data_IF_175775682810
#
_entry.id   IF_175775682810
#
_cell.length_a   1.000
_cell.length_b   1.000
_cell.length_c   1.000
_cell.angle_alpha   90.00
_cell.angle_beta   90.00
_cell.angle_gamma   90.00
#
_symmetry.space_group_name_H-M   'P 1'
#
loop_
_entity.id
_entity.type
_entity.pdbx_description
1 polymer ?
#
# COMPACT_ATOMS: atom_id res chain seq x y z
N UNK A 1 -7.72 -4.00 -27.29
CA UNK A 1 -8.50 -4.67 -25.94
C UNK A 1 -8.17 -5.03 -25.09
N UNK A 2 -8.72 -4.45 -24.27
CA UNK A 2 -8.18 -4.86 -22.71
C UNK A 2 -8.94 -6.07 -22.53
N UNK A 3 -8.11 -7.32 -21.96
CA UNK A 3 -8.61 -8.57 -22.17
C UNK A 3 -8.39 -8.56 -20.45
N UNK A 4 -9.57 -9.90 -20.10
CA UNK A 4 -9.71 -9.99 -18.12
C UNK A 4 -8.48 -10.70 -17.63
N UNK A 5 -7.79 -10.61 -16.63
CA UNK A 5 -7.14 -11.18 -16.64
C UNK A 5 -7.00 -11.65 -14.91
N UNK A 6 -5.93 -12.92 -14.61
CA UNK A 6 -6.30 -13.11 -13.01
C UNK A 6 -4.80 -12.35 -12.26
N UNK A 7 -4.91 -11.58 -11.14
CA UNK A 7 -4.17 -11.46 -10.73
C UNK A 7 -4.26 -12.33 -8.82
N UNK A 8 -2.85 -12.87 -8.96
CA UNK A 8 -2.42 -13.78 -8.06
C UNK A 8 -0.98 -14.23 -7.43
N UNK A 9 -1.44 -13.13 -6.01
CA UNK A 9 -0.05 -12.70 -5.13
C UNK A 9 0.15 -11.69 -4.29
N UNK A 10 1.18 -11.60 -3.73
CA UNK A 10 1.46 -10.33 -3.36
C UNK A 10 1.34 -9.15 -4.43
N UNK A 11 1.85 -7.58 -4.20
CA UNK A 11 1.57 -6.79 -4.53
C UNK A 11 3.11 -6.08 -3.83
N UNK A 12 3.66 -5.25 -4.37
CA UNK A 12 4.70 -4.52 -4.15
C UNK A 12 4.72 -3.18 -4.33
N UNK A 13 4.74 -1.42 -3.48
CA UNK A 13 4.84 -0.69 -3.69
C UNK A 13 6.14 -0.03 -3.43
N UNK A 14 6.82 0.31 -4.39
CA UNK A 14 8.33 1.19 -4.41
C UNK A 14 8.04 2.45 -4.69
N UNK A 15 8.83 3.37 -3.75
CA UNK A 15 8.53 5.00 -4.03
C UNK A 15 9.84 5.56 -3.32
N UNK A 16 10.37 7.00 -3.98
CA UNK A 16 11.31 7.81 -3.29
C UNK A 16 10.47 8.72 -2.90
N UNK A 17 10.39 9.00 -1.43
CA UNK A 17 9.62 10.14 -0.73
C UNK A 17 10.41 10.94 0.24
N UNK A 18 10.12 11.92 0.47
CA UNK A 18 10.58 13.04 2.00
C UNK A 18 9.78 13.34 2.49
N UNK A 19 9.72 13.69 3.77
CA UNK A 19 8.67 14.14 4.56
C UNK A 19 9.24 15.74 4.91
N UNK A 20 7.72 16.25 5.32
CA UNK A 20 8.20 17.80 5.95
C UNK A 20 7.27 17.90 6.98
N UNK A 21 7.73 18.89 8.25
CA UNK A 21 7.02 18.83 9.54
C UNK A 21 6.73 18.07 10.43
N UNK A 22 7.61 16.43 10.08
CA UNK A 22 8.00 15.31 10.74
C UNK A 22 9.73 14.68 9.89
N UNK A 23 9.98 13.60 10.90
CA UNK A 23 10.82 13.15 10.41
C UNK A 23 10.93 11.54 10.30
N UNK A 24 9.09 11.32 10.90
CA UNK A 24 8.62 9.90 10.47
C UNK A 24 6.91 10.21 10.49
N UNK A 25 6.56 8.83 8.98
CA UNK A 25 5.54 9.09 8.68
C UNK A 25 4.93 7.82 8.60
N UNK A 26 3.75 7.13 8.86
CA UNK A 26 3.05 5.61 8.61
C UNK A 26 2.58 6.48 7.19
N UNK A 27 3.14 5.35 6.63
CA UNK A 27 2.58 5.24 4.86
C UNK A 27 1.59 4.21 4.44
N UNK A 28 0.62 4.15 4.35
CA UNK A 28 -0.34 3.15 3.88
C UNK A 28 -0.39 3.34 1.54
N UNK A 29 -0.18 2.11 1.54
CA UNK A 29 -0.72 1.99 0.15
C UNK A 29 -1.74 0.95 -0.18
N UNK A 30 -2.59 1.48 -0.89
CA UNK A 30 -4.40 0.10 -1.32
C UNK A 30 -4.67 0.16 -2.44
N UNK A 31 -4.91 -1.17 -3.24
CA UNK A 31 -5.71 -1.11 -4.31
C UNK A 31 -6.72 -0.97 -4.62
N UNK A 32 -7.65 -0.35 -5.33
CA UNK A 32 -9.15 -0.45 -5.50
C UNK A 32 -9.12 -1.04 -6.55
N UNK A 33 -10.42 -2.32 -6.70
CA UNK A 33 -10.76 -2.42 -7.88
C UNK A 33 -12.31 -1.22 -8.29
N UNK A 34 -12.43 -1.29 -9.58
CA UNK A 34 -13.64 -0.31 -10.09
C UNK A 34 -13.87 -0.33 -11.44
N UNK A 35 -15.49 -1.55 -11.03
CA UNK A 35 -16.22 -1.93 -12.27
C UNK A 35 -17.26 -0.88 -12.86
N UNK A 36 -17.24 -0.13 -13.77
CA UNK A 36 -18.20 0.28 -14.67
C UNK A 36 -18.54 1.72 -13.63
N UNK A 37 -17.08 2.05 -13.16
CA UNK A 37 -17.20 3.13 -12.38
C UNK A 37 -17.43 3.10 -10.61
N UNK A 38 -17.45 1.89 -10.14
CA UNK A 38 -18.43 1.65 -9.01
C UNK A 38 -17.23 0.90 -8.17
N UNK A 39 -16.99 1.12 -7.39
CA UNK A 39 -15.96 0.17 -6.18
C UNK A 39 -16.82 -1.43 -6.08
N UNK A 40 -15.67 -2.43 -6.03
CA UNK A 40 -15.83 -3.20 -6.14
C UNK A 40 -15.25 -3.72 -4.51
N UNK A 41 -16.36 -4.08 -3.42
CA UNK A 41 -15.53 -4.33 -2.29
C UNK A 41 -15.15 -6.23 -1.90
N UNK A 42 -14.08 -5.77 -1.20
CA UNK A 42 -13.96 -7.21 -0.97
C UNK A 42 -13.98 -7.73 0.62
N UNK A 43 -14.04 -9.05 1.07
CA UNK A 43 -14.41 -9.51 2.44
C UNK A 43 -12.47 -9.30 3.34
N UNK A 44 -12.78 -8.34 4.27
CA UNK A 44 -11.66 -8.23 5.01
C UNK A 44 -11.39 -9.00 6.38
N UNK A 45 -10.66 -8.51 7.21
CA UNK A 45 -10.53 -8.96 8.53
C UNK A 45 -11.52 -9.04 9.03
N UNK A 46 -12.18 -9.16 9.79
CA UNK A 46 -13.25 -9.69 11.13
C UNK A 46 -14.83 -9.19 10.86
N UNK A 47 -14.65 -10.02 9.14
CA UNK A 47 -15.68 -10.07 8.93
C UNK A 47 -16.60 -8.50 8.09
N UNK A 48 -15.63 -7.52 7.64
CA UNK A 48 -15.20 -6.74 6.81
C UNK A 48 -15.38 -6.56 5.43
N UNK A 49 -16.86 -6.86 4.91
CA UNK A 49 -17.20 -6.81 3.70
C UNK A 49 -17.02 -5.58 2.73
N UNK A 50 -16.30 -4.65 3.22
CA UNK A 50 -15.67 -3.45 2.51
C UNK A 50 -14.40 -2.88 2.41
N UNK A 51 -13.37 -4.14 2.57
CA UNK A 51 -12.05 -3.86 2.15
C UNK A 51 -12.02 -3.77 0.70
N UNK A 52 -10.38 -3.45 0.45
CA UNK A 52 -10.19 -3.65 -0.94
C UNK A 52 -9.66 -4.44 -0.95
N UNK A 53 -9.20 -4.49 -2.56
CA UNK A 53 -8.05 -5.55 -3.40
C UNK A 53 -6.80 -6.20 -2.71
N UNK A 54 -6.00 -5.13 -1.93
CA UNK A 54 -4.89 -5.07 -1.05
C UNK A 54 -4.51 -4.09 -0.38
N UNK A 55 -4.05 -4.40 0.52
CA UNK A 55 -3.29 -2.85 1.22
C UNK A 55 -1.91 -3.32 2.13
N UNK A 56 -1.28 -1.99 2.24
CA UNK A 56 0.10 -2.87 3.07
C UNK A 56 0.12 -1.02 3.83
N UNK A 57 1.01 -1.35 4.91
CA UNK A 57 1.44 0.14 5.70
C UNK A 57 2.47 -0.25 6.39
N UNK A 58 3.50 0.89 6.59
CA UNK A 58 4.32 0.78 7.53
C UNK A 58 4.84 2.07 7.91
N UNK A 59 5.37 2.17 8.95
CA UNK A 59 6.61 3.23 9.43
C UNK A 59 7.69 3.63 9.17
N UNK A 60 7.68 5.08 8.29
CA UNK A 60 8.72 5.27 7.19
C UNK A 60 10.30 4.88 7.61
N UNK A 61 10.37 5.09 8.94
CA UNK A 61 11.55 5.38 9.85
C UNK A 61 12.00 3.72 10.05
N UNK A 62 10.96 2.88 9.83
CA UNK A 62 11.10 1.24 9.97
C UNK A 62 11.72 0.67 8.60
N UNK A 63 12.18 1.62 7.51
CA UNK A 63 12.25 0.68 6.17
C UNK A 63 13.47 -0.09 6.48
N UNK A 64 14.03 -0.43 6.87
CA UNK A 64 15.24 -1.33 6.81
C UNK A 64 14.47 -2.72 6.33
N UNK A 65 15.28 -3.53 5.13
CA UNK A 65 15.17 -4.97 4.52
C UNK A 65 15.47 -5.71 5.31
N UNK A 66 15.19 -6.83 5.71
CA UNK A 66 16.04 -8.08 5.87
C UNK A 66 16.40 -8.76 4.51
N UNK A 67 17.42 -8.59 4.07
CA UNK A 67 17.63 -9.27 2.85
C UNK A 67 17.83 -10.82 2.44
N UNK A 68 17.64 -11.60 3.52
CA UNK A 68 17.60 -12.97 3.39
C UNK A 68 16.65 -13.58 3.62
N UNK A 69 15.50 -12.54 4.25
CA UNK A 69 13.94 -13.02 3.69
C UNK A 69 12.86 -11.93 2.79
N UNK A 70 13.56 -11.26 2.47
CA UNK A 70 12.57 -10.44 1.82
C UNK A 70 13.13 -10.78 0.02
N UNK A 71 11.75 -10.90 -0.60
CA UNK A 71 11.79 -11.15 -2.01
C UNK A 71 11.27 -9.84 -2.84
N UNK A 72 11.29 -9.53 -4.40
CA UNK A 72 10.78 -8.62 -5.08
C UNK A 72 9.36 -8.60 -4.55
N UNK A 73 8.78 -9.57 -4.56
CA UNK A 73 7.30 -9.76 -4.60
C UNK A 73 6.93 -9.65 -2.71
N UNK A 74 7.50 -9.76 -1.78
CA UNK A 74 7.13 -9.67 -0.50
C UNK A 74 8.89 -9.31 0.10
N UNK A 75 8.44 -8.19 0.60
CA UNK A 75 9.73 -7.07 1.05
C UNK A 75 9.29 -7.55 2.49
N UNK A 76 10.47 -7.99 3.47
CA UNK A 76 10.54 -8.13 4.78
C UNK A 76 11.26 -6.78 5.68
N UNK A 77 10.23 -6.22 6.69
CA UNK A 77 10.70 -5.46 7.25
C UNK A 77 11.58 -5.70 8.57
N UNK A 78 12.78 -5.36 8.96
CA UNK A 78 13.31 -6.25 9.73
C UNK A 78 12.96 -5.41 11.08
N UNK A 79 12.62 -4.43 11.51
CA UNK A 79 11.82 -3.23 12.08
C UNK A 79 12.78 -3.36 13.22
N UNK A 80 14.42 -3.28 13.45
CA UNK A 80 15.30 -3.45 14.54
C UNK A 80 15.48 -2.11 14.87
N UNK A 81 15.38 -1.25 14.35
CA UNK A 81 15.81 0.11 14.79
C UNK A 81 14.80 1.25 14.20
N UNK A 82 14.73 2.19 14.11
CA UNK A 82 13.55 3.42 13.40
C UNK A 82 14.99 4.51 12.96
N UNK A 83 14.93 4.75 11.79
CA UNK A 83 15.91 5.73 10.67
C UNK A 83 15.05 6.67 10.72
N UNK A 84 15.37 8.13 11.77
CA UNK A 84 14.15 8.84 10.70
C UNK A 84 14.75 9.86 9.88
N UNK A 85 14.08 10.23 9.17
CA UNK A 85 14.16 11.02 8.42
C UNK A 85 14.72 12.85 8.80
N UNK A 86 16.43 12.76 7.85
CA UNK A 86 16.44 14.19 7.93
C UNK A 86 15.90 15.36 6.76
N UNK A 87 16.10 16.80 7.65
CA UNK A 87 15.42 17.77 6.66
C UNK A 87 15.33 17.58 5.04
N UNK A 88 14.44 17.44 3.85
CA UNK A 88 14.92 17.50 2.69
C UNK A 88 15.30 16.59 2.21
N UNK A 89 15.84 15.01 2.76
CA UNK A 89 16.13 14.02 2.60
C UNK A 89 15.28 12.85 1.94
N UNK A 90 15.90 12.67 0.78
CA UNK A 90 14.55 11.98 -0.58
C UNK A 90 15.37 10.32 -0.08
N UNK A 91 14.50 9.28 0.48
CA UNK A 91 14.97 8.15 1.00
C UNK A 91 13.73 6.95 0.07
N UNK A 92 14.45 6.13 -1.01
CA UNK A 92 13.47 4.74 -1.09
C UNK A 92 13.00 4.38 -0.37
N UNK A 93 11.87 4.18 -0.24
CA UNK A 93 11.00 3.07 0.32
C UNK A 93 9.98 1.73 -0.62
N UNK A 94 9.74 0.91 0.22
CA UNK A 94 9.26 -0.14 0.02
C UNK A 94 7.82 -0.74 0.82
N UNK A 95 6.71 -0.83 0.13
CA UNK A 95 5.96 -1.32 1.06
C UNK A 95 5.06 -2.77 0.20
N UNK A 96 5.24 -3.79 1.57
CA UNK A 96 4.58 -5.06 0.85
C UNK A 96 3.17 -4.73 1.03
N UNK A 97 2.43 -5.20 0.06
CA UNK A 97 0.67 -5.47 0.04
C UNK A 97 0.39 -6.81 0.38
N UNK A 98 -0.31 -7.20 0.85
CA UNK A 98 -0.92 -8.53 1.46
C UNK A 98 -1.23 -9.27 -0.02
N UNK A 99 -1.18 -10.55 0.27
CA UNK A 99 -1.41 -11.64 -1.11
C UNK A 99 -2.81 -11.05 -1.31
N UNK A 100 -3.46 -11.58 -2.29
CA UNK A 100 -4.72 -11.76 -2.66
C UNK A 100 -5.03 -12.52 -4.37
N UNK A 101 -6.50 -12.83 -4.53
CA UNK A 101 -5.85 -13.63 -5.61
C UNK A 101 -7.47 -12.45 -6.47
N UNK A 102 -7.41 -11.96 -7.33
CA UNK A 102 -8.26 -11.00 -7.97
C UNK A 102 -8.54 -11.14 -9.18
N UNK A 103 -9.86 -11.52 -9.75
CA UNK A 103 -10.17 -11.83 -11.38
C UNK A 103 -10.61 -10.31 -11.58
N UNK A 104 -9.96 -9.56 -12.79
CA UNK A 104 -10.21 -8.40 -13.56
C UNK A 104 -10.80 -9.06 -14.63
N UNK A 105 -11.78 -8.27 -14.98
CA UNK A 105 -12.58 -8.23 -15.93
C UNK A 105 -12.24 -7.12 -17.27
N UNK A 106 -12.41 -7.51 -18.39
CA UNK A 106 -11.94 -6.22 -19.87
C UNK A 106 -13.10 -4.81 -19.00
N UNK A 107 -12.53 -3.79 -19.44
CA UNK A 107 -13.05 -2.57 -17.97
C UNK A 107 -12.78 -1.99 -17.19
N UNK A 108 -12.65 -3.07 -16.26
CA UNK A 108 -12.33 -3.13 -15.14
C UNK A 108 -10.63 -2.26 -14.46
N UNK A 109 -11.20 -1.40 -13.68
CA UNK A 109 -10.08 0.08 -13.42
C UNK A 109 -9.35 -0.53 -11.91
N UNK A 110 -7.67 -0.69 -11.90
CA UNK A 110 -7.42 -0.65 -10.50
C UNK A 110 -7.09 0.89 -10.23
N UNK A 111 -7.33 1.14 -9.07
CA UNK A 111 -6.86 2.40 -8.36
C UNK A 111 -5.55 2.09 -7.22
N UNK A 112 -4.71 2.94 -7.05
CA UNK A 112 -3.85 3.39 -6.00
C UNK A 112 -4.09 4.22 -5.19
N UNK A 113 -4.56 3.80 -4.01
CA UNK A 113 -4.70 5.14 -3.28
C UNK A 113 -3.67 5.19 -1.91
N UNK A 114 -2.86 6.42 -1.68
CA UNK A 114 -1.87 6.55 -0.96
C UNK A 114 -2.24 7.10 0.10
N UNK A 115 -1.78 6.91 1.27
CA UNK A 115 -2.60 7.92 2.96
C UNK A 115 -1.20 7.81 4.03
N UNK A 116 -1.43 8.26 4.87
CA UNK A 116 -0.77 8.52 6.02
C UNK A 116 -1.63 8.47 7.25
N UNK A 117 -2.71 7.89 6.72
CA UNK A 117 -4.34 7.27 7.86
C UNK A 117 -4.51 5.90 7.05
N UNK A 118 -5.03 5.64 8.42
CA UNK A 118 -6.41 4.41 7.89
C UNK A 118 -7.71 4.38 7.18
N UNK A 119 -7.36 3.41 6.15
CA UNK A 119 -8.38 3.50 5.06
C UNK A 119 -9.75 3.46 5.21
N UNK A 120 -10.58 2.64 6.63
CA UNK A 120 -11.57 2.47 7.02
C UNK A 120 -11.89 3.54 8.29
N UNK A 121 -13.04 4.31 8.34
CA UNK A 121 -13.62 4.93 9.50
C UNK A 121 -13.86 3.42 10.61
N UNK A 122 -13.46 4.09 12.10
CA UNK A 122 -13.97 3.06 12.90
C UNK A 122 -15.36 3.04 13.30
N UNK A 123 -16.18 2.52 13.12
CA UNK A 123 -17.79 2.45 13.66
C UNK A 123 -18.22 1.15 13.63
N UNK A 124 -19.45 0.51 13.97
CA UNK A 124 -20.01 -0.53 13.93
C UNK A 124 -20.67 -0.62 12.65
N UNK A 125 -21.60 0.67 12.12
CA UNK A 125 -22.27 0.41 10.98
C UNK A 125 -21.81 0.46 9.41
N UNK A 126 -20.97 1.21 9.28
CA UNK A 126 -19.94 1.88 8.12
C UNK A 126 -18.48 1.11 8.37
N UNK A 127 -17.34 1.21 9.36
CA UNK A 127 -16.33 1.49 9.61
C UNK A 127 -15.90 -0.98 10.18
N UNK A 128 -14.45 -0.26 10.21
CA UNK A 128 -13.60 -1.21 10.35
C UNK A 128 -13.42 -2.06 11.97
N UNK A 129 -14.26 -2.85 12.55
CA UNK A 129 -13.82 -2.95 13.86
C UNK A 129 -13.47 -4.62 14.19
N UNK A 130 -12.39 -4.84 15.23
CA UNK A 130 -12.35 -4.08 16.12
C UNK A 130 -10.90 -3.21 15.85
N UNK A 131 -10.32 -3.98 15.18
CA UNK A 131 -8.75 -3.06 14.90
C UNK A 131 -8.58 -1.98 14.07
N UNK A 132 -7.49 -1.49 14.02
CA UNK A 132 -7.21 -0.49 13.06
C UNK A 132 -5.68 -0.19 12.92
N UNK A 133 -4.37 0.47 12.32
CA UNK A 133 -3.46 0.50 12.14
C UNK A 133 -3.19 1.94 12.83
N UNK A 134 -2.04 2.45 13.46
CA UNK A 134 -1.86 3.51 13.40
C UNK A 134 -1.22 4.93 12.57
N UNK A 135 -1.84 5.98 12.93
CA UNK A 135 -1.99 6.82 11.68
C UNK A 135 -1.06 7.99 11.96
N UNK A 136 -0.36 8.79 11.04
CA UNK A 136 0.64 10.07 11.50
C UNK A 136 -0.53 11.01 11.50
N UNK A 137 -0.60 12.39 12.47
CA UNK A 137 -1.50 13.16 12.59
C UNK A 137 -1.08 14.29 12.15
N UNK A 138 0.26 14.55 11.99
CA UNK A 138 1.27 15.92 11.67
C UNK A 138 2.35 15.42 10.67
N UNK A 139 2.31 16.51 9.65
CA UNK A 139 3.69 16.88 8.76
C UNK A 139 2.62 16.33 7.35
N UNK A 140 3.68 16.15 6.04
CA UNK A 140 3.05 15.87 5.01
C UNK A 140 4.44 14.51 4.43
N UNK A 141 3.81 13.60 4.00
CA UNK A 141 4.81 13.19 2.75
C UNK A 141 4.81 13.36 1.31
N UNK A 142 5.69 13.58 0.81
CA UNK A 142 5.74 13.92 -0.53
C UNK A 142 6.19 12.76 -1.38
N UNK A 143 5.53 12.41 -2.44
CA UNK A 143 6.35 11.57 -3.43
C UNK A 143 6.53 11.93 -4.68
N UNK A 144 8.32 11.41 -5.01
CA UNK A 144 8.92 11.74 -6.34
C UNK A 144 8.57 11.34 -7.34
N UNK A 145 8.14 11.99 -8.38
CA UNK A 145 8.09 11.22 -9.38
C UNK A 145 8.59 11.54 -10.72
N UNK A 146 9.24 10.80 -11.78
CA UNK A 146 10.23 10.85 -13.03
C UNK A 146 11.32 11.56 -12.36
N UNK A 147 12.24 11.26 -13.38
CA UNK A 147 13.70 12.19 -14.04
C UNK A 147 14.45 10.62 -12.91
N UNK A 148 15.47 10.99 -12.06
CA UNK A 148 16.00 9.52 -11.50
C UNK A 148 14.98 9.09 -10.73
N UNK A 149 14.06 9.33 -10.06
CA UNK A 149 12.93 9.30 -8.93
C UNK A 149 12.05 8.49 -9.65
N UNK A 150 11.81 6.91 -8.76
CA UNK A 150 11.05 5.78 -9.24
C UNK A 150 9.65 5.66 -8.33
N UNK A 151 8.47 5.81 -8.71
CA UNK A 151 7.21 5.26 -7.98
C UNK A 151 6.37 3.73 -8.79
N UNK A 152 6.51 3.09 -8.57
CA UNK A 152 6.46 1.66 -9.24
C UNK A 152 5.24 0.68 -8.26
N UNK A 153 4.13 0.16 -8.83
CA UNK A 153 3.37 -0.81 -8.03
C UNK A 153 3.61 -2.28 -9.00
N UNK A 154 4.42 -3.33 -8.18
CA UNK A 154 4.24 -4.51 -8.80
C UNK A 154 2.94 -5.13 -9.04
N UNK A 155 2.40 -5.56 -9.88
CA UNK A 155 1.03 -6.51 -9.51
C UNK A 155 1.38 -7.85 -10.30
N UNK A 156 0.99 -9.18 -9.25
CA UNK A 156 1.48 -10.50 -10.03
C UNK A 156 0.38 -10.82 -11.29
N UNK A 157 0.19 -10.80 -12.49
CA UNK A 157 -0.56 -11.35 -13.46
C UNK A 157 -0.23 -12.72 -13.33
N UNK A 158 -1.19 -13.59 -13.42
CA UNK A 158 -1.56 -14.84 -13.73
C UNK A 158 -1.25 -15.59 -14.82
N UNK A 159 -0.81 -16.00 -15.63
CA UNK A 159 -0.81 -16.28 -16.99
C UNK A 159 -2.04 -17.03 -17.11
N UNK A 160 -2.77 -16.68 -18.41
CA UNK A 160 -3.97 -17.14 -18.81
C UNK A 160 -4.15 -18.56 -19.45
#
# INVERSE_FOLDING_TARGET
>A
MQTACDLIGPMTFNADVSLEGTDDATFLAAVRLIRGGVEVPFEGSYGFGRDVVTHGWNRLAHRELDSELSTPWQPVHTHAKAEPFSPSEIVPITVALLPQATRLRAGDVLELELRSQWLFAMNPFTGQLPARYATSSTGSTRLHLGGLHLAELRIPVAGG
#
